data_IF_809593284455
#
_entry.id   IF_809593284455
#
_cell.length_a   1.000
_cell.length_b   1.000
_cell.length_c   1.000
_cell.angle_alpha   90.00
_cell.angle_beta   90.00
_cell.angle_gamma   90.00
#
_symmetry.space_group_name_H-M   'P 1'
#
loop_
_entity.id
_entity.type
_entity.pdbx_description
1 polymer ?
#
# COMPACT_ATOMS: atom_id res chain seq x y z
N UNK A 1 -16.29 13.60 -35.57
CA UNK A 1 -16.23 13.58 -33.80
C UNK A 1 -16.24 13.46 -33.08
N UNK A 2 -17.65 12.36 -32.57
CA UNK A 2 -18.11 11.86 -31.35
C UNK A 2 -17.08 10.58 -30.52
N UNK A 3 -16.35 9.95 -31.41
CA UNK A 3 -15.38 9.10 -30.91
C UNK A 3 -14.37 9.21 -30.10
N UNK A 4 -13.70 10.44 -30.52
CA UNK A 4 -12.46 10.88 -29.79
C UNK A 4 -12.92 11.19 -28.26
N UNK A 5 -13.79 12.04 -28.14
CA UNK A 5 -14.12 11.95 -26.70
C UNK A 5 -14.55 10.87 -25.75
N UNK A 6 -14.39 9.58 -26.69
CA UNK A 6 -14.59 8.66 -25.50
C UNK A 6 -13.33 8.18 -25.20
N UNK A 7 -12.51 7.91 -26.39
CA UNK A 7 -11.11 7.46 -26.37
C UNK A 7 -10.10 8.37 -25.25
N UNK A 8 -10.33 9.57 -24.88
CA UNK A 8 -9.68 10.89 -24.11
C UNK A 8 -10.35 9.71 -22.53
N UNK A 9 -11.42 9.87 -22.11
CA UNK A 9 -12.17 9.73 -21.34
C UNK A 9 -11.53 8.13 -20.72
N UNK A 10 -11.26 6.97 -21.60
CA UNK A 10 -10.78 5.92 -20.96
C UNK A 10 -9.32 6.25 -20.76
N UNK A 11 -8.56 6.85 -21.39
CA UNK A 11 -7.44 7.14 -21.71
C UNK A 11 -6.93 7.95 -20.18
N UNK A 12 -8.26 8.84 -19.46
CA UNK A 12 -7.84 9.48 -18.50
C UNK A 12 -8.37 9.12 -16.92
N UNK A 13 -8.70 7.32 -17.61
CA UNK A 13 -9.42 6.94 -15.99
C UNK A 13 -8.35 5.63 -15.56
N UNK A 14 -7.61 5.43 -16.65
CA UNK A 14 -6.41 4.12 -16.57
C UNK A 14 -4.85 4.96 -16.11
N UNK A 15 -5.14 6.00 -15.49
CA UNK A 15 -3.72 6.40 -15.12
C UNK A 15 -3.94 5.78 -13.10
N UNK A 16 -3.51 4.91 -12.64
CA UNK A 16 -3.40 4.67 -11.42
C UNK A 16 -3.01 6.19 -10.51
N UNK A 17 -4.02 6.32 -9.68
CA UNK A 17 -4.03 7.21 -8.49
C UNK A 17 -2.97 6.30 -7.57
N UNK A 18 -2.25 6.39 -7.46
CA UNK A 18 -1.18 6.24 -6.74
C UNK A 18 -1.33 6.94 -5.06
N UNK A 19 -2.15 6.45 -5.09
CA UNK A 19 -2.19 6.89 -3.35
C UNK A 19 -1.15 6.79 -2.59
N UNK A 20 0.03 7.77 -1.86
CA UNK A 20 0.90 7.51 -1.32
C UNK A 20 0.51 7.17 0.64
N UNK A 21 0.81 5.99 0.59
CA UNK A 21 0.20 6.39 1.85
C UNK A 21 1.51 5.56 2.90
N UNK A 22 1.52 5.68 4.50
CA UNK A 22 3.00 5.35 4.71
C UNK A 22 2.38 3.62 5.71
N UNK A 23 3.66 3.37 6.17
CA UNK A 23 3.38 2.37 6.88
C UNK A 23 4.57 1.16 7.55
N UNK A 24 4.04 0.34 8.09
CA UNK A 24 5.39 -0.42 8.32
C UNK A 24 5.71 -1.47 8.24
N UNK A 25 6.74 -2.10 8.25
CA UNK A 25 7.05 -3.82 7.46
C UNK A 25 8.03 -4.01 8.46
N UNK A 26 7.07 -5.35 8.91
CA UNK A 26 7.85 -6.48 9.69
C UNK A 26 7.79 -8.09 8.41
N UNK A 27 9.74 -8.35 8.44
CA UNK A 27 9.64 -9.65 7.75
C UNK A 27 9.40 -8.96 6.19
N UNK A 28 8.22 -9.73 5.67
CA UNK A 28 7.33 -9.93 4.32
C UNK A 28 6.45 -8.89 4.24
N UNK A 29 5.56 -8.92 5.54
CA UNK A 29 4.43 -8.38 5.44
C UNK A 29 4.18 -6.81 5.76
N UNK A 30 3.68 -6.09 5.07
CA UNK A 30 3.14 -4.42 5.27
C UNK A 30 2.55 -3.98 5.72
N UNK A 31 2.30 -3.07 7.21
CA UNK A 31 1.06 -3.01 7.73
C UNK A 31 1.48 -1.30 7.72
N UNK A 32 0.16 -0.94 7.15
CA UNK A 32 -0.54 0.09 6.39
C UNK A 32 -1.49 0.57 7.00
N UNK A 33 -2.30 0.08 8.27
CA UNK A 33 -3.61 0.48 9.34
C UNK A 33 -3.21 0.87 10.14
N UNK A 34 -3.33 2.35 10.73
CA UNK A 34 -2.96 2.64 11.64
C UNK A 34 -3.59 2.32 13.02
N UNK A 35 -2.87 1.88 13.72
CA UNK A 35 -3.58 1.56 15.22
C UNK A 35 -4.37 2.31 15.99
N UNK A 36 -5.53 2.54 16.22
CA UNK A 36 -5.80 3.70 17.86
C UNK A 36 -5.15 3.26 19.21
N UNK A 37 -4.41 3.90 19.33
CA UNK A 37 -4.22 3.89 20.92
C UNK A 37 -4.91 4.39 21.71
N UNK A 38 -5.14 3.62 22.94
CA UNK A 38 -6.17 3.70 23.91
C UNK A 38 -5.68 4.59 24.96
N UNK A 39 -4.37 4.49 25.18
CA UNK A 39 -4.03 5.44 26.29
C UNK A 39 -2.19 5.53 25.52
N UNK A 40 -2.10 6.82 25.39
CA UNK A 40 -1.10 7.25 24.71
C UNK A 40 0.22 8.47 24.94
N UNK A 41 1.52 7.96 25.68
CA UNK A 41 2.10 9.39 26.34
C UNK A 41 2.90 9.10 25.48
N UNK A 42 2.94 10.43 23.95
CA UNK A 42 3.94 9.90 23.37
C UNK A 42 5.24 11.57 23.75
N UNK A 43 6.13 11.04 24.18
CA UNK A 43 6.89 12.31 24.69
C UNK A 43 8.28 12.75 23.46
N UNK A 44 7.67 12.60 22.29
CA UNK A 44 8.53 12.68 21.15
C UNK A 44 8.37 12.49 20.35
N UNK A 45 7.56 13.07 18.99
CA UNK A 45 6.82 12.40 17.81
C UNK A 45 7.25 11.02 17.02
N UNK A 46 8.10 10.61 17.05
CA UNK A 46 8.45 9.23 16.48
C UNK A 46 7.81 7.86 16.47
N UNK A 47 7.10 7.68 17.02
CA UNK A 47 6.58 6.34 17.66
C UNK A 47 5.11 6.50 16.77
N UNK A 48 4.97 5.45 15.84
CA UNK A 48 3.38 5.11 14.77
C UNK A 48 3.30 3.36 15.40
N UNK A 49 2.24 3.32 15.58
CA UNK A 49 1.66 1.95 15.46
C UNK A 49 0.56 1.54 14.43
N UNK A 50 0.77 0.49 14.14
CA UNK A 50 -0.13 -0.80 13.57
C UNK A 50 -1.23 -1.50 13.64
N UNK A 51 -2.10 -1.88 13.27
CA UNK A 51 -2.89 -2.86 13.58
C UNK A 51 -3.02 -4.00 12.22
N UNK A 52 -3.37 -4.80 12.58
CA UNK A 52 -3.84 -6.22 11.66
C UNK A 52 -2.66 -6.11 10.73
N UNK A 53 -2.26 -7.71 10.25
CA UNK A 53 -1.88 -7.66 8.78
C UNK A 53 -2.90 -6.63 7.68
N UNK A 54 -1.56 -5.62 7.21
CA UNK A 54 -1.94 -5.10 5.66
C UNK A 54 -1.80 -5.91 4.78
N UNK A 55 -2.56 -5.41 3.49
CA UNK A 55 -2.07 -6.11 2.54
C UNK A 55 -0.49 -7.14 2.57
N UNK A 56 -0.85 -8.41 2.33
CA UNK A 56 0.19 -9.10 1.98
C UNK A 56 0.65 -9.17 0.56
N UNK A 57 1.45 -7.98 0.52
CA UNK A 57 1.85 -7.59 -0.44
C UNK A 57 3.51 -8.45 -0.88
N UNK A 58 3.45 -9.36 -1.59
CA UNK A 58 4.76 -10.53 -1.93
C UNK A 58 5.96 -9.61 -1.42
N UNK A 59 6.41 -9.00 -1.30
CA UNK A 59 7.25 -7.39 -1.60
C UNK A 59 7.49 -6.66 -2.59
N UNK A 60 6.04 -6.44 -3.17
CA UNK A 60 5.30 -5.54 -4.16
C UNK A 60 5.27 -4.23 -3.39
N UNK A 61 6.37 -3.34 -2.82
CA UNK A 61 6.27 -2.11 -2.22
C UNK A 61 7.63 -1.18 -2.58
N UNK A 62 7.77 -0.25 -3.34
CA UNK A 62 8.75 0.79 -3.64
C UNK A 62 8.02 1.87 -2.13
N UNK A 63 9.01 2.22 -1.39
CA UNK A 63 8.73 3.40 -0.52
C UNK A 63 10.23 3.52 0.16
N UNK A 64 10.53 5.40 0.69
CA UNK A 64 11.74 5.68 1.27
C UNK A 64 11.77 5.06 2.98
N UNK A 65 12.19 4.53 3.42
CA UNK A 65 12.48 3.91 4.78
C UNK A 65 13.35 5.13 5.39
N UNK A 66 13.06 4.88 6.65
CA UNK A 66 12.96 6.21 7.15
C UNK A 66 13.44 6.07 8.64
N UNK A 67 14.35 6.17 9.04
CA UNK A 67 14.82 6.30 10.69
C UNK A 67 14.29 6.87 11.47
N UNK A 68 13.75 8.04 10.77
CA UNK A 68 13.39 9.35 12.04
C UNK A 68 11.66 9.11 12.89
N UNK A 69 11.16 7.70 12.31
CA UNK A 69 10.15 7.29 13.29
C UNK A 69 10.23 5.99 13.39
N UNK A 70 10.12 5.38 14.76
CA UNK A 70 9.74 3.90 15.15
C UNK A 70 8.79 3.51 14.74
N UNK A 71 8.41 2.14 13.71
CA UNK A 71 7.27 1.31 13.64
C UNK A 71 7.11 0.51 14.23
N UNK A 72 5.79 0.29 15.02
CA UNK A 72 5.12 -1.05 15.59
C UNK A 72 4.31 -1.66 15.63
N UNK A 73 4.16 -3.01 15.71
CA UNK A 73 2.44 -3.59 14.81
C UNK A 73 2.38 -4.88 16.30
N UNK A 74 1.02 -4.95 16.53
CA UNK A 74 0.31 -5.98 17.45
C UNK A 74 -0.30 -7.07 16.68
N UNK A 75 0.79 -8.00 16.74
CA UNK A 75 0.90 -9.44 16.02
C UNK A 75 -0.59 -10.39 15.98
N UNK A 76 -1.09 -10.27 17.36
CA UNK A 76 -2.21 -10.64 17.94
C UNK A 76 -3.15 -10.13 17.45
N UNK A 77 -3.64 -9.14 16.86
CA UNK A 77 -4.78 -8.35 16.55
C UNK A 77 -4.85 -7.33 17.60
N UNK A 78 -6.20 -6.65 17.17
CA UNK A 78 -6.49 -5.61 18.31
C UNK A 78 -5.91 -4.41 18.35
N UNK A 79 -5.60 -3.62 19.16
CA UNK A 79 -5.69 -1.99 19.59
C UNK A 79 -4.00 -1.43 20.08
N UNK A 80 -3.65 -0.60 20.25
CA UNK A 80 -2.47 -0.40 21.14
C UNK A 80 -2.99 -0.20 22.34
N UNK A 81 -2.88 -0.30 23.81
CA UNK A 81 -3.18 -0.15 25.28
C UNK A 81 -2.38 1.08 25.56
N UNK A 82 -0.89 0.90 25.82
CA UNK A 82 -0.21 2.06 25.92
C UNK A 82 1.01 1.66 24.66
N UNK A 83 1.35 3.21 24.44
CA UNK A 83 2.41 3.38 24.26
C UNK A 83 3.15 4.72 24.52
N UNK A 84 4.48 4.42 25.11
CA UNK A 84 5.42 5.44 25.47
C UNK A 84 6.47 5.98 24.58
N UNK A 85 6.87 6.55 24.23
CA UNK A 85 7.81 6.73 22.94
C UNK A 85 8.67 8.15 24.11
N UNK A 86 10.06 8.20 24.33
CA UNK A 86 11.09 9.05 24.64
C UNK A 86 12.00 9.16 23.84
N UNK A 87 11.98 9.32 22.79
CA UNK A 87 12.70 9.58 21.59
C UNK A 87 13.15 8.04 21.47
N UNK A 88 14.44 7.83 20.72
CA UNK A 88 15.21 6.64 20.41
C UNK A 88 15.93 5.34 21.28
N UNK A 89 15.78 6.17 22.80
CA UNK A 89 16.01 5.41 23.79
C UNK A 89 14.98 4.44 24.40
N UNK A 90 13.88 4.80 24.98
CA UNK A 90 12.32 4.49 25.55
C UNK A 90 11.82 4.15 24.64
N UNK A 91 11.34 3.17 24.02
CA UNK A 91 9.93 3.04 23.63
C UNK A 91 9.21 1.42 23.94
N UNK A 92 8.31 2.06 24.37
CA UNK A 92 7.81 0.90 25.25
C UNK A 92 6.01 0.83 24.94
N UNK A 93 5.63 -0.80 24.04
CA UNK A 93 4.29 -0.78 23.37
C UNK A 93 3.79 -2.02 24.01
N UNK A 94 2.50 -1.81 24.40
CA UNK A 94 1.74 -2.94 24.91
C UNK A 94 0.52 -2.69 23.90
N UNK A 95 0.15 -3.96 23.46
CA UNK A 95 -1.15 -4.40 22.64
C UNK A 95 -1.86 -5.35 23.21
N UNK A 96 -3.24 -4.99 23.10
CA UNK A 96 -4.19 -5.94 23.78
C UNK A 96 -4.26 -7.16 23.53
N UNK A 97 -4.03 -7.58 22.19
CA UNK A 97 -3.20 -9.10 22.11
C UNK A 97 -2.07 -9.62 20.93
N UNK A 98 -1.51 -10.46 21.61
CA UNK A 98 -0.10 -10.52 21.13
C UNK A 98 0.84 -9.76 21.49
N UNK A 99 1.52 -9.58 20.76
CA UNK A 99 3.32 -8.85 20.94
C UNK A 99 3.36 -7.72 20.19
N UNK A 100 3.76 -6.61 20.89
CA UNK A 100 4.00 -5.41 19.89
C UNK A 100 5.91 -5.72 19.29
N UNK A 101 5.41 -5.77 18.21
CA UNK A 101 6.99 -5.81 17.32
C UNK A 101 7.41 -4.92 16.37
N UNK A 102 8.63 -4.84 16.85
CA UNK A 102 9.72 -3.49 16.02
C UNK A 102 9.67 -3.90 13.77
N UNK A 103 9.34 -3.12 13.71
CA UNK A 103 9.24 -2.70 12.44
C UNK A 103 10.34 -1.97 11.74
N UNK A 104 10.20 -2.17 10.29
CA UNK A 104 10.67 -0.83 9.48
C UNK A 104 9.89 0.40 8.98
N UNK A 105 10.18 1.42 9.30
CA UNK A 105 9.02 2.65 9.12
C UNK A 105 9.30 2.48 7.49
N UNK A 106 8.25 2.76 6.98
CA UNK A 106 8.36 3.35 5.26
C UNK A 106 7.85 4.54 5.05
N UNK A 107 7.92 5.58 4.58
CA UNK A 107 7.17 6.87 4.38
C UNK A 107 6.94 6.63 2.84
N UNK A 108 6.09 7.22 2.67
CA UNK A 108 5.37 7.44 0.67
C UNK A 108 5.57 6.27 -0.27
N UNK A 109 4.76 4.80 0.97
CA UNK A 109 5.10 3.83 -0.10
C UNK A 109 4.00 3.45 -0.79
N UNK A 110 4.14 2.86 -2.71
CA UNK A 110 3.60 2.58 -3.32
C UNK A 110 3.19 1.10 -3.54
N UNK A 111 2.31 0.61 -3.68
CA UNK A 111 2.14 -0.91 -4.13
C UNK A 111 2.10 -0.69 -5.88
N UNK A 112 3.39 -1.14 -5.84
CA UNK A 112 4.10 -1.36 -7.11
C UNK A 112 3.71 -2.91 -7.52
N UNK A 113 2.66 -3.38 -7.35
CA UNK A 113 2.56 -4.71 -7.92
C UNK A 113 3.12 -4.80 -9.36
N UNK A 114 3.33 -5.77 -10.13
CA UNK A 114 3.41 -5.68 -11.44
C UNK A 114 2.26 -6.44 -12.27
N UNK A 115 1.09 -5.65 -12.32
CA UNK A 115 0.39 -6.10 -13.04
C UNK A 115 0.38 -5.49 -14.71
N UNK A 116 1.38 -4.59 -14.28
CA UNK A 116 1.63 -3.64 -15.94
C UNK A 116 2.29 -5.08 -16.91
N UNK A 117 2.53 -5.87 -16.32
CA UNK A 117 3.28 -7.21 -17.29
C UNK A 117 2.47 -7.62 -17.84
N UNK A 118 1.28 -7.19 -17.48
CA UNK A 118 0.35 -7.87 -17.99
C UNK A 118 -0.96 -7.30 -19.14
N UNK A 119 -0.91 -5.92 -18.65
CA UNK A 119 -1.42 -5.17 -19.39
C UNK A 119 -1.36 -4.74 -21.22
N UNK A 120 -0.08 -5.04 -21.00
CA UNK A 120 0.54 -4.83 -22.42
C UNK A 120 0.16 -6.37 -23.40
N UNK A 121 0.07 -7.40 -22.96
CA UNK A 121 -0.64 -8.79 -23.57
C UNK A 121 -1.94 -8.56 -23.64
N UNK A 122 -3.00 -8.00 -22.69
CA UNK A 122 -4.11 -7.81 -23.11
C UNK A 122 -4.28 -6.49 -24.08
N UNK A 123 -3.67 -5.68 -23.84
CA UNK A 123 -4.35 -4.58 -24.89
C UNK A 123 -4.17 -4.56 -26.10
N UNK A 124 -2.62 -5.92 -26.55
CA UNK A 124 -2.43 -6.53 -27.49
C UNK A 124 -3.23 -7.71 -27.97
N UNK A 125 -4.17 -8.51 -27.05
CA UNK A 125 -5.10 -9.30 -27.63
C UNK A 125 -6.34 -8.13 -28.06
N UNK A 126 -6.71 -7.48 -26.98
CA UNK A 126 -7.75 -6.62 -27.92
C UNK A 126 -7.73 -5.87 -28.63
N UNK A 127 -6.66 -5.22 -29.45
CA UNK A 127 -6.16 -4.62 -30.81
C UNK A 127 -6.74 -5.87 -31.83
N UNK A 128 -6.27 -6.86 -31.68
CA UNK A 128 -5.92 -8.24 -32.47
C UNK A 128 -7.27 -8.64 -33.14
N UNK A 129 -8.05 -8.57 -31.28
CA UNK A 129 -9.34 -9.06 -31.93
C UNK A 129 -10.18 -7.93 -32.54
N UNK A 130 -10.34 -6.62 -32.34
CA UNK A 130 -10.85 -5.59 -33.16
C UNK A 130 -10.38 -5.76 -34.65
N UNK A 131 -9.23 -5.84 -34.73
CA UNK A 131 -8.72 -5.63 -36.02
C UNK A 131 -9.52 -7.16 -36.99
N UNK A 132 -9.64 -8.16 -36.58
CA UNK A 132 -10.18 -9.18 -36.93
C UNK A 132 -11.65 -9.07 -37.22
N UNK A 133 -12.27 -8.59 -36.07
CA UNK A 133 -13.64 -7.83 -36.17
C UNK A 133 -13.72 -6.90 -37.58
N UNK A 134 -12.92 -5.84 -37.56
CA UNK A 134 -12.91 -4.70 -39.06
C UNK A 134 -12.90 -5.57 -40.20
N UNK A 135 -12.07 -6.22 -40.44
CA UNK A 135 -11.84 -7.25 -41.56
C UNK A 135 -12.54 -8.20 -42.30
N UNK A 136 -13.31 -8.81 -41.09
CA UNK A 136 -14.68 -9.70 -41.55
C UNK A 136 -15.91 -8.71 -41.70
N UNK A 137 -15.69 -7.51 -41.73
CA UNK A 137 -17.23 -6.82 -41.87
C UNK A 137 -17.13 -6.48 -43.29
N UNK A 138 -15.85 -6.66 -43.27
CA UNK A 138 -15.47 -5.58 -45.13
C UNK A 138 -15.30 -6.39 -46.36
N UNK A 139 -16.09 -8.08 -45.79
CA UNK A 139 -15.80 -8.79 -46.78
C UNK A 139 -17.23 -9.36 -47.11
N UNK A 140 -18.29 -8.90 -46.49
CA UNK A 140 -19.77 -8.95 -46.68
C UNK A 140 -20.28 -7.82 -47.77
#
# INVERSE_FOLDING_TARGET
MRGYIFLIIFLACSVPLFSKADGCRINTTFYNIPASVLLGINLGSTLVAYTTPGTNSNGCYKGTVSSAKSCYVCTGGGGVILAVGLGSALEVITCSSGVATKGTYYSNYVLECNLDDYSLPLATAAGLFGIFVIRRRNKQ
#
